data_IF_948259280510
#
_entry.id   IF_948259280510
#
_cell.length_a   1.000
_cell.length_b   1.000
_cell.length_c   1.000
_cell.angle_alpha   90.00
_cell.angle_beta   90.00
_cell.angle_gamma   90.00
#
_symmetry.space_group_name_H-M   'P 1'
#
loop_
_entity.id
_entity.type
_entity.pdbx_description
1 polymer ?
#
# COMPACT_ATOMS: atom_id res chain seq x y z
N UNK A 1 13.98 10.06 4.04
CA UNK A 1 12.83 8.91 3.89
C UNK A 1 12.21 9.18 2.83
N UNK A 2 11.89 8.24 2.20
CA UNK A 2 10.24 8.20 0.67
C UNK A 2 9.61 7.42 1.03
N UNK A 3 8.39 8.34 0.26
CA UNK A 3 7.19 7.50 0.21
C UNK A 3 7.35 7.30 -1.58
N UNK A 4 6.73 5.74 -1.53
CA UNK A 4 6.91 5.88 -2.84
C UNK A 4 4.97 5.21 -3.31
N UNK A 5 4.72 6.69 -3.94
CA UNK A 5 2.81 6.09 -4.18
C UNK A 5 2.90 5.59 -5.47
N UNK A 6 2.27 4.17 -5.61
CA UNK A 6 1.94 3.71 -6.63
C UNK A 6 0.80 3.49 -7.35
N UNK A 7 0.48 4.14 -8.47
CA UNK A 7 -0.73 4.63 -9.42
C UNK A 7 -1.23 3.81 -9.82
N UNK A 8 -2.16 3.10 -10.28
CA UNK A 8 -3.01 2.15 -10.83
C UNK A 8 -4.55 2.23 -10.90
N UNK A 9 -5.00 1.78 -11.85
CA UNK A 9 -6.59 1.83 -11.74
C UNK A 9 -6.98 0.17 -12.02
N UNK A 10 -8.74 0.47 -11.41
CA UNK A 10 -8.97 -1.17 -11.67
C UNK A 10 -10.18 -1.29 -12.87
N UNK A 11 -10.01 -2.40 -12.63
CA UNK A 11 -11.14 -2.85 -13.88
C UNK A 11 -12.42 -3.09 -13.19
N UNK A 12 -12.24 -3.58 -11.80
CA UNK A 12 -13.55 -3.42 -11.10
C UNK A 12 -14.42 -2.17 -10.82
N UNK A 13 -13.87 -0.97 -11.60
CA UNK A 13 -14.76 0.26 -11.24
C UNK A 13 -16.04 0.08 -11.80
N UNK A 14 -16.06 -0.63 -13.21
CA UNK A 14 -16.97 -1.19 -14.19
C UNK A 14 -18.25 -1.74 -12.99
N UNK A 15 -17.98 -2.18 -12.01
CA UNK A 15 -19.17 -3.18 -11.06
C UNK A 15 -19.83 -1.89 -9.90
N UNK A 16 -19.53 -0.69 -10.25
CA UNK A 16 -19.96 0.67 -9.39
C UNK A 16 -20.00 0.37 -7.81
N UNK A 17 -18.49 0.19 -7.67
CA UNK A 17 -17.94 -0.17 -6.38
C UNK A 17 -17.82 1.61 -5.22
N UNK A 18 -17.45 2.40 -6.15
CA UNK A 18 -16.43 3.75 -5.63
C UNK A 18 -18.05 4.53 -6.71
N UNK A 19 -17.90 5.86 -5.93
CA UNK A 19 -19.17 6.93 -6.59
C UNK A 19 -18.25 7.54 -7.07
N UNK A 20 -16.86 7.82 -7.46
CA UNK A 20 -15.75 8.26 -8.00
C UNK A 20 -15.23 8.07 -9.49
N UNK A 21 -14.85 8.62 -10.10
CA UNK A 21 -15.38 8.36 -11.65
C UNK A 21 -13.45 8.11 -12.07
N UNK A 22 -13.35 7.14 -12.59
CA UNK A 22 -12.10 5.92 -12.57
C UNK A 22 -10.56 7.62 -13.07
N UNK A 23 -11.23 8.56 -13.96
CA UNK A 23 -10.24 8.98 -13.87
C UNK A 23 -9.45 10.31 -12.74
N UNK A 24 -10.23 10.39 -11.85
CA UNK A 24 -9.55 10.97 -10.63
C UNK A 24 -8.36 10.06 -10.37
N UNK A 25 -8.23 8.91 -10.21
CA UNK A 25 -6.63 8.04 -10.61
C UNK A 25 -5.57 9.03 -10.88
N UNK A 26 -5.58 9.70 -12.20
CA UNK A 26 -4.68 10.21 -12.93
C UNK A 26 -5.18 11.89 -12.61
N UNK A 27 -5.84 12.28 -12.18
CA UNK A 27 -6.29 13.59 -11.48
C UNK A 27 -5.15 13.75 -10.18
N UNK A 28 -5.14 12.91 -9.80
CA UNK A 28 -4.01 12.57 -8.20
C UNK A 28 -3.22 12.84 -8.38
N UNK A 29 -2.68 11.46 -9.49
CA UNK A 29 -1.21 11.64 -10.07
C UNK A 29 -0.84 13.45 -10.71
N UNK A 30 -1.40 14.03 -11.07
CA UNK A 30 -1.01 15.12 -11.19
C UNK A 30 -1.05 16.08 -10.13
N UNK A 31 -1.88 15.89 -9.57
CA UNK A 31 -2.07 16.51 -7.83
C UNK A 31 -0.22 16.09 -7.49
N UNK A 32 -0.23 15.02 -6.80
CA UNK A 32 1.20 14.73 -6.42
C UNK A 32 2.20 15.06 -7.19
N UNK A 33 2.41 15.44 -8.56
CA UNK A 33 3.48 15.91 -8.62
C UNK A 33 3.62 17.37 -8.94
N UNK A 34 2.01 17.81 -8.68
CA UNK A 34 2.19 19.77 -8.65
C UNK A 34 2.43 19.71 -7.17
N UNK A 35 2.61 18.74 -6.30
CA UNK A 35 2.92 18.94 -4.69
C UNK A 35 1.62 19.79 -3.70
N UNK A 36 0.45 19.47 -4.75
CA UNK A 36 -0.69 19.54 -3.63
C UNK A 36 -1.45 18.82 -3.26
N UNK A 37 -0.74 17.45 -3.05
CA UNK A 37 -1.91 16.55 -2.41
C UNK A 37 -1.62 16.45 -0.75
N UNK A 38 -2.39 15.53 0.24
CA UNK A 38 -2.38 15.83 1.56
C UNK A 38 -0.59 14.60 1.38
N UNK A 39 -0.18 13.68 0.92
CA UNK A 39 1.17 13.48 1.52
C UNK A 39 2.18 14.17 1.26
N UNK A 40 1.90 15.44 0.13
CA UNK A 40 3.01 16.01 -0.06
C UNK A 40 2.91 16.95 1.10
N UNK A 41 1.89 17.49 1.62
CA UNK A 41 1.80 18.54 2.69
C UNK A 41 2.75 17.89 3.66
N UNK A 42 2.68 16.46 3.95
CA UNK A 42 2.99 15.62 5.38
C UNK A 42 4.25 15.53 4.85
N UNK A 43 4.75 15.03 4.22
CA UNK A 43 6.22 14.69 3.14
C UNK A 43 6.94 15.77 3.53
N UNK A 44 6.59 17.17 2.96
CA UNK A 44 7.56 18.27 3.31
C UNK A 44 7.59 18.91 4.73
N UNK A 45 6.68 18.57 5.84
CA UNK A 45 7.04 18.77 6.87
C UNK A 45 7.58 17.74 7.62
N UNK A 46 7.88 16.19 7.43
CA UNK A 46 8.82 14.97 8.23
C UNK A 46 10.16 15.26 7.21
N UNK A 47 10.54 16.14 6.22
CA UNK A 47 11.40 16.18 5.31
C UNK A 47 11.51 14.35 4.65
N UNK A 48 10.94 13.81 4.04
CA UNK A 48 10.68 13.29 3.24
C UNK A 48 10.18 13.27 1.91
N UNK A 49 10.60 12.12 1.10
CA UNK A 49 10.45 12.63 -0.62
C UNK A 49 9.64 12.01 -1.09
N UNK A 50 8.95 12.51 -2.26
CA UNK A 50 7.60 12.13 -2.63
C UNK A 50 7.82 11.33 -3.88
N UNK A 51 7.79 9.87 -4.04
CA UNK A 51 8.14 9.44 -5.40
C UNK A 51 6.93 8.81 -5.79
N UNK A 52 6.84 9.05 -7.63
CA UNK A 52 4.90 9.15 -8.28
C UNK A 52 5.74 8.18 -9.27
N UNK A 53 5.15 6.77 -9.10
CA UNK A 53 5.14 5.62 -9.79
C UNK A 53 3.85 5.22 -10.16
N UNK A 54 3.87 5.16 -11.61
CA UNK A 54 2.83 4.51 -12.69
C UNK A 54 3.04 3.11 -12.97
N UNK A 55 2.26 2.98 -12.63
CA UNK A 55 1.98 1.16 -12.68
C UNK A 55 0.92 0.53 -13.43
N UNK A 56 0.17 1.57 -13.42
CA UNK A 56 -1.06 0.69 -14.15
C UNK A 56 -2.04 1.95 -14.46
N UNK A 57 -2.05 2.78 -14.72
CA UNK A 57 -2.97 4.05 -15.10
C UNK A 57 -3.91 4.02 -16.07
N UNK A 58 -5.31 3.90 -16.39
CA UNK A 58 -6.00 3.96 -17.38
C UNK A 58 -5.64 4.75 -18.59
N UNK A 59 -5.29 5.97 -17.76
CA UNK A 59 -5.15 7.11 -19.08
C UNK A 59 -3.57 7.55 -19.62
N UNK A 60 -3.13 7.71 -20.22
CA UNK A 60 -1.91 8.15 -20.56
C UNK A 60 -1.41 9.00 -19.73
N UNK A 61 -0.10 9.54 -19.42
CA UNK A 61 0.25 10.52 -18.22
C UNK A 61 1.26 11.47 -18.96
N UNK A 62 1.38 12.74 -19.13
CA UNK A 62 2.40 13.11 -19.84
C UNK A 62 3.76 13.31 -19.37
N UNK A 63 4.93 12.88 -19.63
CA UNK A 63 6.44 13.16 -19.17
C UNK A 63 6.24 14.63 -18.40
N UNK A 64 5.75 13.96 -17.32
CA UNK A 64 6.61 14.61 -15.92
C UNK A 64 7.77 14.81 -14.95
N UNK A 65 8.62 15.87 -14.72
CA UNK A 65 9.57 15.00 -14.06
C UNK A 65 9.23 15.12 -12.47
N UNK A 66 9.43 13.89 -12.03
CA UNK A 66 9.53 13.22 -10.56
C UNK A 66 7.98 12.26 -10.76
N UNK A 67 7.91 11.73 -12.04
CA UNK A 67 7.06 10.49 -12.32
C UNK A 67 7.59 9.68 -13.36
N UNK A 68 7.76 8.33 -12.53
CA UNK A 68 8.55 6.90 -12.97
C UNK A 68 7.82 6.36 -14.01
N UNK A 69 7.44 6.09 -15.14
CA UNK A 69 7.10 5.67 -16.20
C UNK A 69 7.22 4.11 -15.74
N UNK A 70 6.35 3.42 -15.29
CA UNK A 70 6.91 1.73 -15.12
C UNK A 70 5.58 1.09 -15.13
N UNK A 71 4.76 1.68 -16.47
CA UNK A 71 3.31 1.37 -16.37
C UNK A 71 3.39 -0.39 -16.95
N UNK A 72 2.76 -1.04 -16.45
CA UNK A 72 2.40 -2.37 -16.96
C UNK A 72 1.13 -2.26 -18.20
N UNK A 73 0.38 -1.78 -17.80
CA UNK A 73 -1.21 -2.06 -18.76
C UNK A 73 -1.83 -0.90 -18.49
N UNK A 74 -2.62 -0.26 -19.00
CA UNK A 74 -3.67 0.94 -18.86
C UNK A 74 -4.69 0.10 -17.52
N UNK A 75 -4.99 0.13 -16.59
CA UNK A 75 -5.50 -0.57 -15.64
C UNK A 75 -5.51 -2.39 -15.38
N UNK A 76 -6.29 -2.62 -14.10
CA UNK A 76 -6.60 -3.91 -14.07
C UNK A 76 -7.94 -4.28 -15.06
N UNK A 77 -7.58 -5.78 -15.79
CA UNK A 77 -9.58 -6.51 -16.12
C UNK A 77 -10.06 -6.36 -14.83
N UNK A 78 -11.41 -6.33 -15.06
CA UNK A 78 -12.63 -6.60 -14.11
C UNK A 78 -12.27 -8.06 -13.61
N UNK A 79 -11.93 -8.05 -12.26
CA UNK A 79 -11.66 -9.26 -11.31
C UNK A 79 -12.60 -10.35 -11.31
N UNK A 80 -14.01 -9.95 -11.63
CA UNK A 80 -15.38 -10.78 -11.60
C UNK A 80 -15.58 -11.00 -12.45
N UNK A 81 -15.09 -10.77 -13.96
CA UNK A 81 -15.57 -11.74 -14.80
C UNK A 81 -13.98 -12.28 -15.80
N UNK A 82 -12.79 -12.44 -15.22
CA UNK A 82 -11.56 -12.78 -15.49
C UNK A 82 -10.49 -12.53 -14.24
N UNK A 83 -9.34 -12.64 -14.65
CA UNK A 83 -8.39 -12.41 -13.75
C UNK A 83 -7.77 -10.97 -13.78
N UNK A 84 -7.52 -10.54 -13.18
CA UNK A 84 -7.48 -8.69 -12.31
C UNK A 84 -6.20 -8.71 -13.70
N UNK A 85 -5.31 -9.27 -13.76
CA UNK A 85 -3.94 -9.43 -14.75
C UNK A 85 -3.12 -10.93 -14.57
N UNK A 86 -2.52 -10.87 -15.83
CA UNK A 86 -1.66 -12.24 -15.81
C UNK A 86 -0.79 -12.17 -14.85
N UNK A 87 -0.17 -13.37 -15.02
CA UNK A 87 0.74 -13.75 -13.41
C UNK A 87 1.95 -13.09 -14.19
N UNK A 88 2.88 -13.00 -15.46
CA UNK A 88 3.60 -12.24 -16.06
C UNK A 88 3.33 -10.91 -15.55
N UNK A 89 2.54 -10.23 -15.67
CA UNK A 89 2.21 -8.79 -15.56
C UNK A 89 2.34 -8.90 -13.68
N UNK A 90 1.70 -9.81 -13.32
CA UNK A 90 1.64 -9.38 -11.78
C UNK A 90 3.26 -9.66 -11.56
N UNK A 91 4.24 -10.34 -11.32
CA UNK A 91 5.72 -10.82 -11.56
C UNK A 91 6.27 -9.23 -12.06
N UNK A 92 5.77 -8.60 -13.12
CA UNK A 92 6.90 -7.62 -13.64
C UNK A 92 6.21 -6.21 -12.57
N UNK A 93 5.17 -6.08 -12.12
CA UNK A 93 4.58 -4.97 -10.88
C UNK A 93 5.28 -5.51 -9.96
N UNK A 94 5.45 -6.43 -9.50
CA UNK A 94 6.79 -6.92 -8.37
C UNK A 94 7.88 -6.51 -8.37
N UNK A 95 8.50 -6.57 -9.35
CA UNK A 95 9.96 -6.50 -10.28
C UNK A 95 10.29 -4.71 -9.95
N UNK A 96 8.80 -4.28 -10.63
CA UNK A 96 8.69 -2.34 -10.24
C UNK A 96 8.68 -1.58 -9.03
N UNK A 97 8.21 -2.80 -7.96
CA UNK A 97 8.06 -2.37 -6.91
C UNK A 97 9.42 -2.52 -6.14
N UNK A 98 10.32 -3.63 -6.68
CA UNK A 98 12.28 -3.91 -5.77
C UNK A 98 12.81 -3.00 -6.41
N UNK A 99 12.50 -2.78 -7.51
CA UNK A 99 13.47 -1.59 -8.40
C UNK A 99 13.39 -0.70 -7.71
N UNK A 100 11.99 -0.11 -7.66
CA UNK A 100 12.21 1.33 -6.62
C UNK A 100 12.61 1.05 -5.37
N UNK A 101 12.64 0.30 -4.87
CA UNK A 101 13.06 0.07 -3.25
C UNK A 101 14.41 0.44 -3.64
N UNK A 102 15.29 -0.50 -4.35
CA UNK A 102 17.02 -0.19 -4.56
C UNK A 102 16.88 0.92 -4.81
N UNK A 103 16.33 2.12 -5.96
CA UNK A 103 16.25 3.42 -6.56
C UNK A 103 16.35 4.27 -5.10
N UNK A 104 15.41 4.32 -4.46
CA UNK A 104 15.17 5.19 -3.21
C UNK A 104 16.36 4.85 -2.50
N UNK A 105 16.65 3.58 -2.06
CA UNK A 105 17.72 3.11 -1.07
C UNK A 105 19.10 3.44 -1.48
N UNK A 106 19.34 3.50 -2.76
CA UNK A 106 20.71 3.85 -3.52
C UNK A 106 20.52 5.31 -3.35
N UNK A 107 19.66 6.08 -3.59
CA UNK A 107 19.21 7.51 -3.01
C UNK A 107 19.62 7.96 -1.74
N UNK A 108 19.86 7.22 -0.85
CA UNK A 108 20.45 7.50 0.50
C UNK A 108 19.34 7.54 1.53
N UNK A 109 17.84 6.89 1.11
CA UNK A 109 16.81 6.99 1.84
C UNK A 109 16.85 5.72 2.82
N UNK A 110 16.67 6.26 4.00
CA UNK A 110 17.25 5.25 5.15
C UNK A 110 15.89 4.54 5.94
N UNK A 111 15.16 4.99 5.13
CA UNK A 111 13.61 4.56 5.41
C UNK A 111 12.89 4.33 4.25
N UNK A 112 11.71 3.65 3.90
CA UNK A 112 11.05 3.73 2.85
C UNK A 112 9.75 3.57 3.51
N UNK A 113 8.60 4.57 3.00
CA UNK A 113 6.69 4.29 2.94
C UNK A 113 6.09 4.09 2.32
N UNK A 114 5.11 2.87 2.65
CA UNK A 114 3.97 2.24 1.28
C UNK A 114 3.19 3.58 1.24
N UNK A 115 2.84 4.09 -0.10
CA UNK A 115 1.62 4.51 -0.25
C UNK A 115 1.15 4.49 -1.82
N UNK A 116 -0.10 4.63 -2.32
CA UNK A 116 -0.58 4.50 -2.99
C UNK A 116 -1.96 5.09 -3.70
N UNK A 117 -2.37 5.06 -5.06
CA UNK A 117 -3.48 5.89 -5.90
C UNK A 117 -4.16 4.51 -7.00
N UNK A 118 -5.12 4.79 -6.39
CA UNK A 118 -6.14 3.78 -7.52
C UNK A 118 -7.68 3.66 -6.76
N UNK A 119 -8.22 4.33 -7.66
CA UNK A 119 -9.72 4.37 -7.80
C UNK A 119 -10.33 2.79 -7.72
N UNK A 120 -11.26 2.61 -6.92
CA UNK A 120 -12.25 0.67 -6.53
C UNK A 120 -10.82 0.48 -5.88
N UNK A 121 -9.73 0.50 -5.79
CA UNK A 121 -8.59 -0.14 -5.32
C UNK A 121 -8.70 -0.97 -3.77
N UNK A 122 -9.42 -0.38 -2.71
CA UNK A 122 -10.25 -0.95 -1.64
C UNK A 122 -10.98 -2.22 -1.90
N UNK A 123 -11.53 -2.21 -3.17
CA UNK A 123 -12.41 -3.34 -3.72
C UNK A 123 -11.27 -4.66 -3.60
N UNK A 124 -10.25 -4.48 -4.42
CA UNK A 124 -9.17 -5.11 -4.58
C UNK A 124 -8.41 -5.53 -2.88
N UNK A 125 -8.31 -4.37 -2.53
CA UNK A 125 -7.75 -4.63 -0.90
C UNK A 125 -8.77 -5.59 -0.23
N UNK A 126 -9.70 -5.71 0.44
CA UNK A 126 -10.86 -6.61 0.63
C UNK A 126 -10.79 -7.95 0.45
N UNK A 127 -10.57 -8.17 -0.58
CA UNK A 127 -10.14 -9.32 -1.58
C UNK A 127 -9.27 -9.92 -1.11
N UNK A 128 -7.76 -9.49 -1.63
CA UNK A 128 -6.81 -10.00 -0.71
C UNK A 128 -6.78 -10.56 0.30
N UNK A 129 -6.99 -9.15 1.59
CA UNK A 129 -7.91 -9.53 2.72
C UNK A 129 -8.37 -10.22 3.32
N UNK A 130 -9.42 -10.57 2.76
CA UNK A 130 -10.51 -11.92 3.18
C UNK A 130 -9.69 -13.17 2.60
N UNK A 131 -9.27 -13.52 1.81
CA UNK A 131 -8.40 -14.63 1.05
C UNK A 131 -7.00 -14.84 2.37
N UNK A 132 -6.28 -13.84 2.30
CA UNK A 132 -5.19 -13.97 3.47
C UNK A 132 -5.50 -14.46 4.71
N UNK A 133 -6.44 -13.46 5.23
CA UNK A 133 -7.05 -13.75 6.47
C UNK A 133 -8.01 -14.69 6.70
N UNK A 134 -8.47 -15.43 5.92
CA UNK A 134 -9.60 -16.62 6.13
C UNK A 134 -10.81 -15.61 6.52
N UNK A 135 -10.79 -14.57 5.97
CA UNK A 135 -12.18 -13.54 6.96
C UNK A 135 -13.20 -13.35 5.80
N UNK A 136 -14.52 -13.33 6.72
CA UNK A 136 -15.77 -13.52 5.11
C UNK A 136 -15.68 -11.83 4.74
N UNK A 137 -15.99 -11.60 3.12
CA UNK A 137 -15.50 -10.19 2.74
C UNK A 137 -16.71 -9.38 3.66
N UNK A 138 -17.75 -9.71 3.93
CA UNK A 138 -18.48 -8.52 4.92
C UNK A 138 -17.63 -7.94 5.90
N UNK A 139 -16.83 -8.68 6.72
CA UNK A 139 -16.23 -8.02 7.87
C UNK A 139 -14.60 -7.36 7.83
N UNK A 140 -14.44 -7.84 6.44
CA UNK A 140 -12.68 -6.81 5.76
C UNK A 140 -13.65 -5.66 4.83
N UNK A 141 -14.54 -5.31 4.29
CA UNK A 141 -14.84 -4.39 3.31
C UNK A 141 -15.48 -3.36 4.05
N UNK A 142 -14.65 -2.37 3.59
CA UNK A 142 -14.68 -0.65 4.10
C UNK A 142 -15.53 0.38 3.16
N UNK A 143 -16.46 1.03 3.86
CA UNK A 143 -16.66 2.21 3.04
C UNK A 143 -15.63 2.77 2.22
N UNK A 144 -14.05 2.91 2.10
CA UNK A 144 -13.24 3.76 1.41
C UNK A 144 -13.07 4.88 1.77
N UNK A 145 -14.07 5.48 0.95
CA UNK A 145 -14.08 7.04 0.36
C UNK A 145 -15.61 7.41 0.77
N UNK A 146 -16.11 7.06 2.04
CA UNK A 146 -17.11 7.44 2.33
C UNK A 146 -18.38 6.69 1.65
N UNK A 147 -18.85 5.85 1.15
CA UNK A 147 -19.78 5.15 0.53
C UNK A 147 -20.56 4.65 1.38
N UNK A 148 -22.11 5.34 0.68
CA UNK A 148 -23.69 4.60 1.52
C UNK A 148 -23.68 3.32 1.90
N UNK A 149 -24.49 2.94 2.40
CA UNK A 149 -24.92 1.33 2.50
C UNK A 149 -25.21 0.62 1.28
N UNK A 150 -25.44 1.12 0.06
CA UNK A 150 -26.33 0.29 -0.48
C UNK A 150 -24.79 -0.28 -1.66
N UNK A 151 -23.99 1.05 -1.50
CA UNK A 151 -22.71 1.04 -2.51
C UNK A 151 -21.56 -0.20 -1.34
N UNK A 152 -21.68 0.31 -0.13
CA UNK A 152 -21.26 -1.10 0.75
C UNK A 152 -21.61 -2.26 0.55
N UNK A 153 -22.54 -2.61 0.33
CA UNK A 153 -23.23 -4.06 0.21
C UNK A 153 -23.12 -4.54 -1.21
N UNK A 154 -23.35 -3.54 -2.20
CA UNK A 154 -22.45 -4.12 -4.01
C UNK A 154 -21.64 -4.14 -4.13
N UNK A 155 -20.49 -3.45 -2.71
CA UNK A 155 -18.90 -3.62 -2.72
C UNK A 155 -18.39 -5.44 -2.21
N UNK A 156 -19.36 -5.53 -0.89
CA UNK A 156 -19.08 -6.50 -0.62
C UNK A 156 -19.08 -7.76 -1.42
N UNK A 157 -20.57 -8.24 -1.95
CA UNK A 157 -20.79 -8.97 -3.13
C UNK A 157 -19.99 -9.37 -4.11
N UNK A 158 -19.45 -7.68 -4.76
CA UNK A 158 -18.43 -7.70 -5.62
C UNK A 158 -17.01 -8.72 -5.25
N UNK A 159 -16.89 -8.07 -4.10
CA UNK A 159 -15.62 -8.69 -3.67
C UNK A 159 -15.59 -10.79 -3.36
N UNK A 160 -16.91 -11.14 -2.52
CA UNK A 160 -17.67 -12.42 -2.51
C UNK A 160 -17.44 -13.44 -3.93
N UNK A 161 -18.43 -12.28 -5.18
CA UNK A 161 -17.67 -13.03 -6.81
C UNK A 161 -17.02 -13.22 -6.81
N UNK A 162 -15.90 -12.24 -6.34
CA UNK A 162 -14.75 -12.59 -7.13
C UNK A 162 -13.83 -13.61 -6.68
N UNK A 163 -13.94 -13.94 -5.15
CA UNK A 163 -13.36 -14.98 -4.43
C UNK A 163 -14.00 -16.01 -4.78
N UNK A 164 -15.04 -16.45 -5.15
CA UNK A 164 -15.76 -17.50 -5.54
C UNK A 164 -15.64 -17.90 -6.92
N UNK A 165 -15.50 -16.81 -8.01
CA UNK A 165 -15.11 -17.08 -9.32
C UNK A 165 -13.86 -17.70 -9.65
N UNK A 166 -12.67 -17.20 -9.00
CA UNK A 166 -11.51 -17.65 -8.75
C UNK A 166 -10.91 -18.82 -7.56
N UNK A 167 -11.37 -19.07 -6.77
CA UNK A 167 -11.27 -19.71 -5.83
C UNK A 167 -9.79 -19.92 -5.49
N UNK A 168 -9.04 -18.42 -4.80
CA UNK A 168 -7.77 -18.45 -5.31
C UNK A 168 -6.96 -19.38 -3.97
N UNK A 169 -6.16 -20.07 -4.34
CA UNK A 169 -4.92 -20.32 -3.12
C UNK A 169 -4.33 -19.71 -2.21
N UNK A 170 -4.05 -19.35 -0.95
CA UNK A 170 -3.26 -18.62 -0.16
C UNK A 170 -2.04 -18.87 -0.40
N UNK A 171 -1.41 -20.22 -0.86
CA UNK A 171 -0.23 -20.99 -0.88
C UNK A 171 0.33 -20.50 -1.89
N UNK A 172 -0.46 -20.07 -2.82
CA UNK A 172 0.16 -19.57 -4.46
C UNK A 172 -0.11 -18.25 -4.65
N UNK A 173 0.65 -17.57 -3.74
CA UNK A 173 0.31 -15.68 -3.63
C UNK A 173 0.44 -14.98 -4.87
N UNK A 174 1.11 -15.56 -5.24
CA UNK A 174 1.11 -14.65 -6.97
C UNK A 174 0.12 -14.61 -7.97
N UNK A 175 -0.27 -16.25 -7.39
CA UNK A 175 -1.87 -16.28 -8.39
C UNK A 175 -2.98 -15.66 -7.54
N UNK A 176 -2.79 -15.59 -6.64
CA UNK A 176 -3.89 -14.67 -5.94
C UNK A 176 -3.99 -13.40 -6.13
N UNK A 177 -2.61 -12.44 -6.15
CA UNK A 177 -2.59 -11.37 -6.62
C UNK A 177 -2.88 -11.19 -8.29
N UNK A 178 -2.61 -12.28 -9.15
CA UNK A 178 -3.32 -12.16 -10.56
C UNK A 178 -4.77 -11.98 -10.87
N UNK A 179 -5.19 -12.89 -9.95
CA UNK A 179 -6.44 -13.07 -10.30
C UNK A 179 -7.36 -11.78 -9.22
N UNK A 180 -6.92 -11.42 -8.21
CA UNK A 180 -7.75 -10.02 -7.64
C UNK A 180 -7.18 -8.93 -6.97
N UNK A 181 -6.03 -8.95 -7.65
CA UNK A 181 -5.16 -7.52 -7.01
C UNK A 181 -4.90 -6.62 -7.43
N UNK A 182 -4.41 -5.50 -7.73
CA UNK A 182 -4.27 -4.68 -8.67
C UNK A 182 -2.81 -4.37 -8.51
N UNK A 183 -2.11 -3.57 -10.08
CA UNK A 183 -0.50 -3.55 -10.21
C UNK A 183 -0.06 -2.67 -9.11
N UNK A 184 -0.59 -1.95 -8.47
CA UNK A 184 -0.47 -0.70 -7.20
C UNK A 184 0.25 -1.78 -6.09
N UNK A 185 -0.37 -2.80 -5.72
CA UNK A 185 -0.52 -3.81 -4.77
C UNK A 185 0.37 -5.26 -4.85
N UNK A 186 0.85 -5.11 -6.12
CA UNK A 186 1.85 -5.49 -6.73
C UNK A 186 2.85 -5.26 -6.76
N UNK A 187 3.31 -3.44 -7.15
CA UNK A 187 4.63 -3.30 -6.79
C UNK A 187 4.46 -2.74 -4.96
N UNK A 188 4.03 -2.75 -4.37
CA UNK A 188 3.61 -2.71 -2.91
C UNK A 188 4.65 -4.11 -2.22
N UNK A 189 4.03 -4.92 -3.02
CA UNK A 189 4.59 -6.16 -2.59
C UNK A 189 6.00 -6.14 -2.94
N UNK A 190 6.22 -5.50 -3.91
CA UNK A 190 7.92 -5.55 -4.50
C UNK A 190 8.86 -5.20 -3.67
N UNK A 191 8.12 -3.39 -3.36
CA UNK A 191 8.45 -2.32 -2.67
C UNK A 191 8.79 -2.50 -0.75
N UNK A 192 8.59 -4.12 -0.53
CA UNK A 192 8.26 -4.71 0.43
C UNK A 192 9.62 -5.83 0.52
N UNK A 193 9.34 -6.84 -0.05
CA UNK A 193 10.34 -7.43 -0.48
C UNK A 193 11.99 -6.80 -0.99
N UNK A 194 12.10 -5.57 -1.19
CA UNK A 194 12.88 -4.94 -1.95
C UNK A 194 13.81 -4.43 -0.32
N UNK A 195 12.45 -3.65 0.12
CA UNK A 195 12.97 -2.96 1.63
C UNK A 195 13.35 -4.04 2.39
N UNK A 196 12.94 -5.13 2.75
CA UNK A 196 13.56 -6.36 3.53
C UNK A 196 14.96 -6.99 3.01
N UNK A 197 15.07 -7.22 1.78
CA UNK A 197 16.15 -7.54 1.13
C UNK A 197 17.29 -6.56 1.48
N UNK A 198 16.88 -5.37 1.70
CA UNK A 198 18.54 -3.67 1.71
C UNK A 198 18.43 -3.65 2.86
N UNK A 199 17.53 -4.74 4.22
CA UNK A 199 17.63 -4.17 5.97
C UNK A 199 17.06 -2.58 6.15
N UNK A 200 16.55 -2.06 4.56
CA UNK A 200 16.00 -0.75 4.89
C UNK A 200 14.36 -1.09 5.42
N UNK A 201 13.55 -0.19 6.32
CA UNK A 201 12.31 0.14 7.44
C UNK A 201 11.58 0.39 6.41
N UNK A 202 10.56 -0.27 5.82
CA UNK A 202 9.32 -0.41 5.36
C UNK A 202 8.03 0.45 6.34
N UNK A 203 7.41 1.88 5.99
CA UNK A 203 6.31 1.83 7.27
C UNK A 203 5.67 2.01 6.30
N UNK A 204 4.43 1.11 6.42
CA UNK A 204 2.90 0.76 6.35
C UNK A 204 2.26 1.88 6.55
N UNK A 205 0.87 2.22 5.16
CA UNK A 205 0.34 2.55 5.69
C UNK A 205 -0.86 2.62 6.17
N UNK A 206 -2.03 2.44 5.03
CA UNK A 206 -3.51 2.23 5.48
C UNK A 206 -3.83 0.23 4.57
N UNK A 207 -5.09 0.23 4.77
CA UNK A 207 -5.72 -0.88 4.30
C UNK A 207 -5.13 -1.89 3.03
N UNK A 208 -4.57 -0.79 1.42
CA UNK A 208 -3.48 -1.28 0.43
C UNK A 208 -2.41 -2.12 1.06
N UNK A 209 -2.06 -1.09 1.74
CA UNK A 209 -0.26 -1.26 2.36
C UNK A 209 -0.35 -2.78 3.37
N UNK A 210 -1.46 -2.74 4.28
CA UNK A 210 -2.00 -3.85 4.71
C UNK A 210 -2.19 -5.54 3.66
N UNK A 211 -3.36 -5.24 3.03
CA UNK A 211 -3.15 -6.41 2.00
C UNK A 211 -2.24 -6.52 1.39
N UNK A 212 -1.29 -5.70 0.28
CA UNK A 212 0.58 -6.00 -0.02
C UNK A 212 1.19 -6.46 0.81
N UNK A 213 1.27 -6.37 2.40
CA UNK A 213 2.08 -6.76 3.64
C UNK A 213 1.59 -8.49 3.08
N UNK A 214 0.44 -8.63 3.31
CA UNK A 214 -0.40 -9.65 3.62
C UNK A 214 0.25 -10.62 2.41
N UNK A 215 0.10 -10.55 1.25
CA UNK A 215 0.90 -11.11 0.03
C UNK A 215 2.45 -11.09 0.24
N UNK A 216 2.90 -10.18 0.49
CA UNK A 216 4.54 -10.09 0.98
C UNK A 216 4.78 -11.31 1.96
N UNK A 217 4.44 -11.37 3.05
CA UNK A 217 4.71 -12.55 4.08
C UNK A 217 4.10 -13.96 3.76
N UNK A 218 3.50 -13.67 2.50
CA UNK A 218 3.01 -15.18 1.74
C UNK A 218 3.97 -15.47 1.37
N UNK A 219 4.43 -14.57 0.31
CA UNK A 219 6.09 -15.05 -0.60
C UNK A 219 7.46 -15.01 0.01
N UNK A 220 7.26 -14.44 0.78
CA UNK A 220 8.63 -14.48 2.54
C UNK A 220 7.96 -14.04 3.30
N UNK A 221 8.27 -14.54 4.42
CA UNK A 221 7.52 -13.97 5.56
C UNK A 221 8.59 -13.51 6.50
N UNK A 222 9.91 -13.47 6.21
CA UNK A 222 10.96 -12.65 6.83
C UNK A 222 10.87 -11.21 6.58
N UNK A 223 10.12 -10.58 5.70
CA UNK A 223 9.93 -9.43 4.72
C UNK A 223 9.15 -8.46 6.17
N UNK A 224 8.69 -9.03 6.94
CA UNK A 224 7.91 -8.27 8.31
C UNK A 224 9.45 -7.65 9.18
N UNK A 225 10.04 -8.55 9.04
CA UNK A 225 11.36 -8.08 10.19
C UNK A 225 11.56 -6.29 9.62
N UNK A 226 11.28 -6.09 8.29
CA UNK A 226 11.57 -5.11 8.21
C UNK A 226 10.31 -3.81 7.85
N UNK A 227 8.98 -4.24 8.24
CA UNK A 227 8.00 -4.26 8.20
C UNK A 227 7.26 -3.14 9.90
N UNK A 228 6.92 -1.97 9.76
CA UNK A 228 6.84 -1.00 11.05
C UNK A 228 4.87 -0.77 10.56
N UNK A 229 3.88 -0.97 11.16
CA UNK A 229 2.43 -0.49 10.60
C UNK A 229 2.38 1.19 11.18
N UNK A 230 2.53 1.75 10.36
CA UNK A 230 2.40 3.38 10.53
C UNK A 230 1.37 3.57 11.45
N UNK A 231 -0.14 3.43 10.87
CA UNK A 231 -1.13 3.86 11.58
C UNK A 231 -2.48 2.48 11.74
N UNK A 232 -3.26 2.56 12.53
CA UNK A 232 -4.09 1.77 11.78
C UNK A 232 -5.78 2.55 11.38
N UNK A 233 -5.86 2.31 10.30
CA UNK A 233 -7.19 2.48 9.78
C UNK A 233 -8.29 2.97 9.66
N UNK A 234 -9.08 3.22 9.43
CA UNK A 234 -10.44 3.48 10.07
C UNK A 234 -11.60 2.11 9.16
N UNK A 235 -11.09 1.88 7.40
CA UNK A 235 -11.23 0.68 6.92
C UNK A 235 -10.83 -1.40 8.10
N UNK A 236 -12.05 -1.47 7.94
CA UNK A 236 -11.91 -2.86 9.10
C UNK A 236 -11.01 -3.68 8.22
N UNK A 237 -10.70 -3.88 7.32
CA UNK A 237 -10.22 -5.06 6.41
C UNK A 237 -8.32 -4.92 7.20
N UNK A 238 -8.17 -3.28 7.36
CA UNK A 238 -7.05 -2.87 7.88
C UNK A 238 -6.86 -3.55 9.14
N UNK A 239 -7.72 -3.68 9.85
CA UNK A 239 -7.84 -4.37 11.36
C UNK A 239 -7.26 -5.96 11.16
N UNK A 240 -8.12 -7.00 10.46
CA UNK A 240 -7.62 -8.06 10.20
C UNK A 240 -6.38 -8.24 9.61
N UNK A 241 -6.08 -7.29 8.96
CA UNK A 241 -4.68 -7.41 8.06
C UNK A 241 -3.65 -7.23 9.28
N UNK A 242 -3.63 -5.97 10.45
CA UNK A 242 -2.35 -5.99 11.33
C UNK A 242 -2.81 -7.38 12.27
N UNK A 243 -3.99 -7.86 12.85
CA UNK A 243 -3.70 -8.73 13.57
C UNK A 243 -3.32 -10.08 12.89
N UNK A 244 -3.50 -10.52 11.26
CA UNK A 244 -2.75 -11.66 11.00
C UNK A 244 -1.34 -11.20 10.68
N UNK A 245 -1.06 -10.00 10.64
CA UNK A 245 0.72 -9.87 10.03
C UNK A 245 1.41 -9.77 11.73
N UNK A 246 0.61 -9.80 13.05
CA UNK A 246 1.33 -9.33 14.11
C UNK A 246 1.74 -8.21 14.37
N UNK A 247 1.39 -6.60 13.26
CA UNK A 247 1.47 -5.53 13.53
C UNK A 247 1.08 -4.83 14.78
N UNK A 248 1.57 -3.74 15.09
CA UNK A 248 1.35 -3.06 16.07
C UNK A 248 1.22 -1.65 15.58
N UNK A 249 0.12 -0.86 15.39
CA UNK A 249 0.50 0.57 14.53
C UNK A 249 0.89 1.37 15.99
N UNK A 250 2.15 2.32 15.44
CA UNK A 250 2.20 3.56 15.86
C UNK A 250 1.43 4.51 16.13
N UNK A 251 0.07 4.78 14.99
CA UNK A 251 -0.48 6.17 14.81
C UNK A 251 -1.85 5.17 14.90
N UNK A 252 -2.43 6.09 15.60
CA UNK A 252 -4.26 5.74 15.57
C UNK A 252 -5.19 6.81 15.34
N UNK A 253 -5.63 7.68 14.34
CA UNK A 253 -6.21 8.93 14.51
C UNK A 253 -7.64 8.76 13.45
N UNK A 254 -8.53 7.71 12.82
CA UNK A 254 -9.28 7.05 12.32
C UNK A 254 -9.08 7.52 10.68
N UNK A 255 -7.53 7.85 10.31
CA UNK A 255 -7.46 8.02 8.89
C UNK A 255 -8.03 6.86 8.01
N UNK A 256 -8.18 7.31 6.77
CA UNK A 256 -8.48 6.46 5.59
C UNK A 256 -8.42 7.09 4.46
N UNK A 257 -7.73 8.11 4.44
CA UNK A 257 -7.22 8.57 3.13
C UNK A 257 -6.12 7.99 2.04
N UNK A 258 -5.10 6.86 2.29
CA UNK A 258 -4.38 6.31 1.80
C UNK A 258 -3.33 7.58 1.16
N UNK A 259 -2.50 7.19 0.57
CA UNK A 259 -1.47 8.15 -0.11
C UNK A 259 -0.12 7.62 0.28
N UNK A 260 -0.07 7.30 1.51
CA UNK A 260 1.33 6.71 2.37
C UNK A 260 1.00 8.12 4.02
N UNK A 261 -0.03 8.27 4.19
CA UNK A 261 -0.57 9.57 4.57
C UNK A 261 -0.10 9.08 6.38
N UNK A 262 -0.63 8.11 6.45
CA UNK A 262 -0.43 7.54 8.45
C UNK A 262 0.75 7.11 8.53
N UNK A 263 1.30 6.60 6.66
CA UNK A 263 2.83 6.68 7.36
C UNK A 263 3.84 7.36 7.29
N UNK A 264 3.92 8.29 6.82
CA UNK A 264 4.56 9.97 7.24
C UNK A 264 3.86 10.28 8.26
N UNK A 265 3.26 10.17 8.82
CA UNK A 265 2.88 10.67 10.17
C UNK A 265 3.66 9.86 11.35
N UNK A 266 3.72 8.90 11.13
CA UNK A 266 4.14 7.76 11.85
C UNK A 266 5.57 7.88 11.54
N UNK A 267 6.52 8.74 10.82
CA UNK A 267 8.06 8.59 10.48
C UNK A 267 8.42 9.06 11.73
N UNK A 268 8.29 10.47 11.97
CA UNK A 268 8.46 11.26 13.27
C UNK A 268 8.66 9.97 14.43
N UNK A 269 8.14 9.40 14.75
CA UNK A 269 8.05 8.17 15.70
C UNK A 269 9.63 7.18 16.03
N UNK A 270 9.41 6.82 14.23
CA UNK A 270 10.81 6.27 13.78
C UNK A 270 12.06 6.74 13.97
N UNK A 271 11.78 7.89 13.26
CA UNK A 271 12.96 9.14 13.53
C UNK A 271 13.84 9.10 15.25
N UNK A 272 12.21 9.37 16.32
CA UNK A 272 13.10 9.63 17.54
C UNK A 272 13.64 8.70 18.16
N UNK A 273 12.65 7.45 17.65
CA UNK A 273 13.27 6.18 18.42
C UNK A 273 14.67 5.80 17.92
N UNK A 274 15.22 5.69 16.45
CA UNK A 274 16.59 5.29 16.11
C UNK A 274 17.64 6.87 16.46
N UNK A 275 17.14 8.10 16.59
CA UNK A 275 18.14 9.30 17.23
C UNK A 275 18.23 9.24 18.89
N UNK A 276 17.11 8.13 19.69
CA UNK A 276 17.45 8.47 21.00
C UNK A 276 18.24 6.68 21.07
N UNK A 277 18.18 6.01 20.08
CA UNK A 277 19.32 4.99 20.47
C UNK A 277 20.80 5.49 20.40
N UNK A 278 20.98 6.43 19.45
CA UNK A 278 22.22 7.11 18.76
C UNK A 278 22.57 8.16 19.81
N UNK A 279 22.00 9.24 20.30
CA UNK A 279 21.98 10.19 20.20
C UNK A 279 22.05 10.43 21.91
N UNK A 280 21.02 9.70 22.79
CA UNK A 280 20.94 9.63 24.40
C UNK A 280 21.95 9.09 24.79
N UNK A 281 22.85 9.64 26.02
CA UNK A 281 23.85 9.48 27.13
C UNK A 281 23.41 8.54 27.45
N UNK A 282 24.53 7.31 27.83
CA UNK A 282 24.63 6.18 28.92
C UNK A 282 24.42 6.84 30.20
N UNK A 283 23.43 6.14 31.08
CA UNK A 283 24.23 7.40 32.46
C UNK A 283 25.12 6.95 32.85
N UNK A 284 26.55 6.38 32.75
CA UNK A 284 27.73 6.22 32.74
C UNK A 284 28.42 7.51 32.32
N UNK A 285 27.96 8.18 30.84
CA UNK A 285 28.61 9.20 30.25
C UNK A 285 28.13 10.53 30.42
N UNK A 286 26.65 10.43 30.76
CA UNK A 286 25.95 11.80 31.64
C UNK A 286 26.76 11.66 33.02
N UNK A 287 27.31 10.93 33.61
CA UNK A 287 27.26 11.22 34.98
C UNK A 287 26.11 11.11 35.93
N UNK A 288 25.09 10.21 35.70
CA UNK A 288 24.49 10.23 35.95
C UNK A 288 24.55 8.93 37.29
N UNK A 289 24.42 9.00 38.48
CA UNK A 289 24.49 8.66 39.47
C UNK A 289 23.99 6.83 39.37
N UNK A 290 24.08 5.61 39.54
CA UNK A 290 23.59 4.72 39.30
C UNK A 290 22.77 4.06 40.70
N UNK A 291 21.67 3.56 40.52
CA UNK A 291 20.71 3.17 41.89
C UNK A 291 21.05 1.76 42.53
#
# INVERSE_FOLDING_TARGET
AAVAIFAGDHGVHAQGVTPWPQEVTAQMVANFLGGGAVCNAFANQVGAEVCVIDVGVASDLPATPGLLPRKIRAGTSDMTTGPAMTREEAVAAIEVGIETARDLVAAGNKALLTGEMGIANTTASAALISVFTDTDPAEVTGRGTGINDETLARKTEVVRRAIDFHQPDPADPIGVLSAIGGFEHAAMVGLLLGGASLRTPVILDGVSAGAAALVARAIAPEVLAACIAGHRSAEPGHVAALNKLGLRPLVDLDLRLGEGTGALLALPLVQSTARAMHEVATFDSAGVTEK
#
